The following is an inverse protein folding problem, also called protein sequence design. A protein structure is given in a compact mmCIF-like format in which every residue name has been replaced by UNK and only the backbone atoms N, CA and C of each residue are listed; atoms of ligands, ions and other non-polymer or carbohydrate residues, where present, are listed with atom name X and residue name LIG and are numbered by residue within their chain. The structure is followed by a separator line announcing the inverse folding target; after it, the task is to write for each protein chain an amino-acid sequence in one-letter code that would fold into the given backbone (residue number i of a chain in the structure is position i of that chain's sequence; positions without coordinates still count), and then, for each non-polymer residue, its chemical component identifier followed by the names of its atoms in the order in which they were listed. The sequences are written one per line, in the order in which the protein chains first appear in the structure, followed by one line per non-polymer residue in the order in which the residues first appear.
data_IF_599669701376
#
_entry.id   IF_599669701376
#
_cell.length_a   1.000
_cell.length_b   1.000
_cell.length_c   1.000
_cell.angle_alpha   90.00
_cell.angle_beta   90.00
_cell.angle_gamma   90.00
#
_symmetry.space_group_name_H-M   'P 1'
#
loop_
_entity.id
_entity.type
_entity.pdbx_description
1 polymer ?
#
# COMPACT_ATOMS: atom_id res chain seq x y z
N UNK A 1 11.12 2.38 10.39
CA UNK A 1 10.72 3.70 10.79
C UNK A 1 10.76 4.54 10.03
N UNK A 2 12.41 5.05 9.49
CA UNK A 2 12.66 5.64 8.24
C UNK A 2 12.15 5.50 7.12
N UNK A 3 11.96 4.54 6.55
CA UNK A 3 11.68 3.80 4.88
C UNK A 3 10.24 4.18 5.00
N UNK A 4 9.18 4.23 6.18
CA UNK A 4 7.99 4.61 5.83
C UNK A 4 7.35 6.00 6.15
N UNK A 5 8.79 6.82 6.80
CA UNK A 5 8.66 8.26 6.72
C UNK A 5 9.06 8.51 5.29
N UNK A 6 9.99 7.96 5.07
CA UNK A 6 10.49 8.45 3.40
C UNK A 6 9.60 8.43 2.64
N UNK A 7 8.56 7.36 2.93
CA UNK A 7 7.27 6.97 1.61
C UNK A 7 6.22 8.03 2.36
N UNK A 8 6.00 8.05 3.43
CA UNK A 8 5.07 9.43 3.64
C UNK A 8 5.25 10.85 2.78
N UNK A 9 6.40 11.54 2.85
CA UNK A 9 7.39 12.60 2.26
C UNK A 9 6.94 12.37 0.29
N UNK A 10 6.54 11.33 0.16
CA UNK A 10 6.68 11.03 -1.50
C UNK A 10 5.63 11.56 -1.91
N UNK A 11 5.64 12.47 -2.84
CA UNK A 11 4.13 12.94 -3.51
C UNK A 11 3.59 11.94 -4.05
N UNK A 12 4.22 10.77 -5.03
CA UNK A 12 3.19 9.83 -5.49
C UNK A 12 2.43 9.09 -4.96
N UNK A 13 3.44 9.28 -3.55
CA UNK A 13 3.00 7.81 -3.08
C UNK A 13 1.56 8.21 -1.95
N UNK A 14 1.71 9.69 -1.63
CA UNK A 14 0.81 10.06 -0.61
C UNK A 14 -0.66 10.24 -1.84
N UNK A 15 -0.31 11.13 -3.29
CA UNK A 15 -1.51 10.52 -3.82
C UNK A 15 -2.52 9.35 -4.26
N UNK A 16 -1.64 7.97 -3.76
CA UNK A 16 -2.24 6.50 -4.36
C UNK A 16 -3.18 7.17 -3.03
N UNK A 17 -2.38 6.84 -1.52
CA UNK A 17 -3.47 6.53 -0.18
C UNK A 17 -4.39 7.81 -0.49
N UNK A 18 -4.04 9.19 -1.02
CA UNK A 18 -5.39 9.80 -1.01
C UNK A 18 -6.62 9.49 -1.70
N UNK A 19 -6.09 8.91 -3.47
CA UNK A 19 -7.11 8.40 -3.80
C UNK A 19 -7.90 7.27 -3.64
N UNK A 20 -7.17 6.09 -2.79
CA UNK A 20 -7.64 4.92 -2.14
C UNK A 20 -8.73 5.34 -0.84
N UNK A 21 -8.62 6.72 -0.01
CA UNK A 21 -9.42 6.94 0.82
C UNK A 21 -10.17 7.52 0.27
N UNK A 22 -10.48 8.51 -1.02
CA UNK A 22 -11.32 8.59 -1.77
C UNK A 22 -12.70 7.80 -1.79
N UNK A 23 -12.09 6.39 -2.50
CA UNK A 23 -13.01 5.27 -2.74
C UNK A 23 -13.00 4.77 -1.36
N UNK A 24 -12.80 4.32 -1.00
CA UNK A 24 -12.90 3.83 0.30
C UNK A 24 -14.42 4.36 1.33
N UNK A 25 -14.24 5.82 1.15
CA UNK A 25 -15.32 6.94 2.37
C UNK A 25 -16.42 6.55 0.88
N UNK A 26 -16.54 6.63 -0.08
CA UNK A 26 -17.41 6.71 -1.38
C UNK A 26 -17.97 5.01 -0.92
N UNK A 27 -17.30 4.07 -1.38
CA UNK A 27 -17.92 2.77 -0.59
C UNK A 27 -18.24 2.40 0.57
N UNK A 28 -17.94 3.18 1.53
CA UNK A 28 -18.51 2.88 3.02
C UNK A 28 -20.05 3.80 3.14
N UNK A 29 -20.01 5.01 2.40
CA UNK A 29 -21.04 5.56 2.25
C UNK A 29 -22.22 4.99 2.12
N UNK A 30 -21.99 4.19 1.00
CA UNK A 30 -22.73 3.48 0.06
C UNK A 30 -23.40 2.39 0.84
N UNK A 31 -22.92 1.54 1.74
CA UNK A 31 -22.71 0.79 2.43
C UNK A 31 -23.62 0.76 3.92
N UNK A 32 -24.13 1.65 4.30
CA UNK A 32 -24.58 2.36 5.44
C UNK A 32 -26.02 2.18 5.22
N UNK A 33 -26.23 1.06 6.64
CA UNK A 33 -27.88 1.02 6.75
C UNK A 33 -28.13 -0.39 5.81
N UNK A 34 -26.87 -1.16 5.54
CA UNK A 34 -26.94 -2.38 5.12
C UNK A 34 -27.05 -3.17 5.97
N UNK A 35 -27.10 -4.44 5.66
CA UNK A 35 -27.13 -5.75 6.83
C UNK A 35 -26.34 -6.35 6.35
N UNK A 36 -24.65 -5.55 7.61
CA UNK A 36 -23.42 -6.40 6.89
C UNK A 36 -22.92 -6.77 8.70
N UNK A 37 -22.17 -7.41 8.43
CA UNK A 37 -21.32 -8.27 9.70
C UNK A 37 -19.77 -7.94 9.25
N UNK A 38 -18.84 -7.53 10.36
CA UNK A 38 -17.68 -7.64 10.02
C UNK A 38 -16.77 -8.13 9.50
N UNK A 39 -16.78 -9.13 9.10
CA UNK A 39 -16.28 -10.18 7.99
C UNK A 39 -16.68 -10.13 6.46
N UNK A 40 -18.21 -9.56 6.77
CA UNK A 40 -18.47 -9.40 4.81
C UNK A 40 -17.82 -8.10 4.43
N UNK A 41 -17.88 -7.08 5.79
CA UNK A 41 -17.36 -5.97 5.01
C UNK A 41 -15.93 -6.27 4.57
N UNK A 42 -15.05 -6.86 5.30
CA UNK A 42 -13.65 -7.13 5.59
C UNK A 42 -13.56 -8.03 4.10
N UNK A 43 -14.18 -8.76 3.65
CA UNK A 43 -14.31 -9.83 2.35
C UNK A 43 -14.29 -8.70 1.72
N UNK A 44 -15.41 -7.69 1.09
CA UNK A 44 -15.81 -6.89 -0.05
C UNK A 44 -14.26 -6.23 0.00
N UNK A 45 -14.21 -5.31 1.12
CA UNK A 45 -13.21 -4.22 0.55
C UNK A 45 -11.83 -4.69 0.31
N UNK A 46 -11.59 -6.18 1.01
CA UNK A 46 -10.36 -6.85 0.49
C UNK A 46 -10.21 -6.96 -1.31
N UNK A 47 -11.59 -7.77 -1.38
CA UNK A 47 -12.19 -8.10 -2.89
C UNK A 47 -12.09 -6.82 -4.00
N UNK A 48 -12.39 -5.79 -3.66
CA UNK A 48 -12.22 -4.34 -4.35
C UNK A 48 -10.96 -3.96 -4.39
N UNK A 49 -9.68 -3.78 -3.40
CA UNK A 49 -8.46 -3.01 -3.63
C UNK A 49 -7.82 -4.57 -3.76
N UNK A 50 -7.85 -5.56 -4.42
CA UNK A 50 -6.84 -6.76 -5.13
C UNK A 50 -7.39 -6.11 -6.46
N UNK A 51 -8.31 -5.06 -6.83
CA UNK A 51 -7.80 -4.77 -8.71
C UNK A 51 -6.65 -3.90 -8.58
N UNK A 52 -6.06 -3.07 -7.72
CA UNK A 52 -5.64 -2.60 -7.99
C UNK A 52 -3.92 -2.91 -7.42
N UNK A 53 -3.53 -4.50 -7.38
CA UNK A 53 -2.35 -4.66 -7.04
C UNK A 53 -1.93 -5.90 -8.33
N UNK A 54 -1.01 -5.86 -7.97
CA UNK A 54 -0.17 -6.58 -9.22
C UNK A 54 1.07 -6.96 -8.43
N UNK A 55 1.03 -7.99 -8.18
CA UNK A 55 1.33 -9.23 -7.48
C UNK A 55 2.68 -9.77 -8.18
N UNK A 56 3.86 -9.05 -9.12
CA UNK A 56 4.69 -8.93 -9.90
C UNK A 56 5.48 -7.77 -9.56
N UNK A 57 7.45 -8.72 -9.47
CA UNK A 57 8.14 -7.72 -8.95
C UNK A 57 8.43 -6.62 -9.83
N UNK A 58 8.25 -6.50 -11.40
CA UNK A 58 8.55 -5.60 -12.20
C UNK A 58 7.55 -5.63 -13.28
N UNK A 59 6.24 -5.01 -13.01
CA UNK A 59 5.03 -4.97 -14.02
C UNK A 59 5.23 -3.75 -14.73
N UNK A 60 5.03 -3.97 -16.52
CA UNK A 60 4.91 -2.90 -16.83
C UNK A 60 4.32 -1.87 -16.58
N UNK A 61 4.51 -0.80 -17.18
CA UNK A 61 4.45 0.71 -17.12
C UNK A 61 3.12 0.95 -17.10
N UNK A 62 1.95 -0.02 -17.77
CA UNK A 62 0.87 0.46 -18.35
C UNK A 62 0.07 -0.34 -17.10
N UNK A 63 0.84 -1.78 -16.84
CA UNK A 63 0.20 -1.94 -15.50
C UNK A 63 0.78 -1.07 -14.22
N UNK A 64 1.47 -0.78 -13.45
CA UNK A 64 1.92 0.28 -12.89
C UNK A 64 0.94 1.46 -12.46
N UNK A 65 0.33 1.73 -13.65
CA UNK A 65 -0.45 2.71 -13.30
C UNK A 65 -1.64 2.76 -13.60
N UNK A 66 -2.43 1.13 -13.64
CA UNK A 66 -3.23 1.01 -13.45
C UNK A 66 -3.58 0.41 -11.72
N UNK A 67 -2.20 -0.62 -11.50
CA UNK A 67 -2.20 -1.01 -10.39
C UNK A 67 -1.51 -0.92 -9.41
N UNK A 68 -0.92 -0.01 -8.44
CA UNK A 68 0.09 1.09 -8.45
C UNK A 68 0.60 0.37 -7.27
N UNK A 69 0.02 -0.69 -6.53
CA UNK A 69 -0.05 -1.65 -5.26
C UNK A 69 0.89 -3.21 -5.35
N UNK A 70 1.94 -3.29 -4.90
CA UNK A 70 2.47 -4.50 -4.52
C UNK A 70 1.82 -5.52 -3.49
N UNK A 71 1.33 -5.04 -2.52
CA UNK A 71 0.37 -5.65 -1.38
C UNK A 71 -0.65 -4.63 -0.82
N UNK A 72 -1.63 -5.49 -0.80
CA UNK A 72 -2.79 -4.48 0.26
C UNK A 72 -3.17 -5.30 0.69
N UNK A 73 -3.74 -4.74 2.06
CA UNK A 73 -4.66 -5.55 3.14
C UNK A 73 -5.44 -4.14 3.87
N UNK A 74 -7.27 -4.84 3.83
CA UNK A 74 -8.00 -4.19 4.94
C UNK A 74 -8.29 -4.68 6.36
N UNK A 75 -7.97 -4.47 6.93
CA UNK A 75 -8.36 -4.86 8.39
C UNK A 75 -9.93 -4.10 9.24
N UNK A 76 -10.68 -4.95 9.29
CA UNK A 76 -12.02 -4.52 9.75
C UNK A 76 -11.90 -4.94 11.03
N UNK A 77 -12.30 -4.55 12.21
CA UNK A 77 -12.23 -4.69 13.80
C UNK A 77 -13.54 -4.15 13.78
N UNK A 78 -14.05 -4.74 15.18
CA UNK A 78 -15.25 -3.82 16.22
C UNK A 78 -14.98 -2.72 16.92
N UNK A 79 -16.20 -1.88 17.28
CA UNK A 79 -15.43 -0.82 17.90
C UNK A 79 -15.70 -1.03 19.30
N UNK A 80 -15.26 -1.45 20.28
CA UNK A 80 -15.90 -1.80 21.63
C UNK A 80 -16.86 -0.85 22.45
N UNK A 81 -17.89 -1.03 22.81
CA UNK A 81 -19.44 -0.19 23.18
C UNK A 81 -20.12 0.23 21.95
N UNK A 82 -19.76 0.01 20.56
CA UNK A 82 -20.44 0.37 19.70
C UNK A 82 -20.38 -0.59 18.64
N UNK A 83 -22.08 -1.96 18.90
CA UNK A 83 -23.15 -2.23 18.17
C UNK A 83 -23.23 -1.82 16.51
N UNK A 84 -22.18 -2.40 15.70
CA UNK A 84 -22.85 -2.01 14.30
C UNK A 84 -21.64 -0.84 13.72
N UNK A 85 -20.66 -0.20 14.78
CA UNK A 85 -19.59 0.44 14.42
C UNK A 85 -18.31 -0.67 13.91
N UNK A 86 -17.68 -0.59 12.98
CA UNK A 86 -16.30 -1.41 12.62
C UNK A 86 -15.32 -0.18 12.42
N UNK A 87 -13.86 -0.56 12.53
CA UNK A 87 -12.72 0.07 12.72
C UNK A 87 -12.49 -0.20 11.27
N UNK A 88 -11.62 0.37 10.13
CA UNK A 88 -11.03 -0.07 9.12
C UNK A 88 -9.79 0.37 9.20
N UNK A 89 -9.06 -0.53 8.99
CA UNK A 89 -7.22 -0.15 8.58
C UNK A 89 -7.05 -0.41 7.58
N UNK A 90 -5.90 0.73 6.32
CA UNK A 90 -5.95 0.23 5.15
C UNK A 90 -4.42 0.17 5.58
N UNK A 91 -4.05 -0.73 5.05
CA UNK A 91 -2.86 -1.61 4.47
C UNK A 91 -2.19 -1.60 3.69
N UNK A 92 -0.92 -1.09 2.52
CA UNK A 92 -0.46 -0.72 1.43
C UNK A 92 0.98 -0.62 0.86
N UNK A 93 1.31 -1.36 0.17
CA UNK A 93 2.77 -1.43 -0.24
C UNK A 93 2.57 -1.01 -2.00
N UNK A 94 3.00 0.52 -2.22
CA UNK A 94 3.30 0.94 -3.53
C UNK A 94 4.40 0.01 -4.00
N UNK A 95 4.52 0.21 -5.38
CA UNK A 95 5.56 -0.57 -6.10
C UNK A 95 6.68 0.76 -5.73
N UNK A 96 7.87 0.50 -5.63
CA UNK A 96 9.12 1.37 -5.23
C UNK A 96 9.51 1.40 -6.99
N UNK A 97 9.98 2.97 -6.66
CA UNK A 97 10.61 3.50 -7.61
C UNK A 97 12.23 2.95 -7.06
N UNK A 98 13.30 2.84 -8.16
CA UNK A 98 14.38 2.45 -7.65
C UNK A 98 15.04 4.64 -7.11
N UNK A 99 15.48 4.52 -6.02
CA UNK A 99 15.47 6.06 -5.66
C UNK A 99 16.94 6.12 -5.32
N UNK A 100 17.72 5.19 -5.72
CA UNK A 100 19.66 5.80 -6.36
C UNK A 100 20.13 4.52 -5.47
N UNK A 101 21.34 4.65 -5.75
CA UNK A 101 22.35 3.35 -4.92
C UNK A 101 24.02 4.91 -4.92
N UNK A 102 24.65 4.48 -4.15
CA UNK A 102 25.66 4.48 -4.01
C UNK A 102 26.84 3.65 -3.89
N UNK A 103 27.83 3.71 -5.18
CA UNK A 103 29.01 3.09 -5.75
C UNK A 103 29.92 3.90 -5.26
N UNK A 104 30.43 2.56 -4.24
CA UNK A 104 32.18 2.90 -4.08
C UNK A 104 32.98 1.65 -4.70
N UNK A 105 33.68 2.45 -5.80
CA UNK A 105 34.57 1.50 -6.32
C UNK A 105 36.28 1.67 -5.71
N UNK A 106 37.11 0.92 -5.57
CA UNK A 106 38.29 0.91 -4.95
C UNK A 106 39.15 -0.60 -6.01
N UNK A 107 40.35 0.30 -6.04
CA UNK A 107 41.61 -0.55 -6.34
C UNK A 107 42.51 -0.36 -5.50
N UNK A 108 42.55 -2.01 -4.83
CA UNK A 108 43.54 -2.17 -4.07
C UNK A 108 44.59 -3.20 -4.68
N UNK A 109 46.04 -2.24 -5.04
CA UNK A 109 47.01 -2.95 -5.49
C UNK A 109 48.14 -3.08 -4.20
N UNK A 110 48.76 -4.43 -4.07
CA UNK A 110 49.53 -4.74 -3.23
C UNK A 110 50.91 -4.58 -3.91
N UNK A 111 51.40 -3.37 -3.26
CA UNK A 111 53.10 -3.64 -3.41
C UNK A 111 53.52 -5.21 -2.74
N UNK A 112 54.04 -5.80 -3.42
CA UNK A 112 55.21 -7.36 -2.63
C UNK A 112 56.96 -5.92 -2.49
N UNK A 113 57.15 -6.38 -1.68
CA UNK A 113 58.51 -5.39 -1.23
C UNK A 113 59.45 -6.69 -1.55
N UNK A 114 60.36 -6.67 -2.79
CA UNK A 114 61.49 -7.45 -2.93
C UNK A 114 61.99 -7.41 -1.26
#
# INVERSE_FOLDING_TARGET
AELNYKLGTQLPYMMIVNRLAHYLKVLQREQLGSWKERTDLELELNKWIRQYVADQENPSAEVRGRRPLRAAQIIVSDVEGEPGWYRVSLNVRPHFKYMGADFTLSLVGKLDKE
#
